data_IF_745816578008
#
_entry.id   IF_745816578008
#
_cell.length_a   1.000
_cell.length_b   1.000
_cell.length_c   1.000
_cell.angle_alpha   90.00
_cell.angle_beta   90.00
_cell.angle_gamma   90.00
#
_symmetry.space_group_name_H-M   'P 1'
#
loop_
_entity.id
_entity.type
_entity.pdbx_description
1 polymer ?
#
# COMPACT_ATOMS: atom_id res chain seq x y z
N UNK A 1 14.90 -5.12 21.05
CA UNK A 1 15.22 -4.14 20.33
C UNK A 1 14.29 -2.90 20.50
N UNK A 2 14.70 -2.13 19.82
CA UNK A 2 14.11 -0.72 19.79
C UNK A 2 13.78 0.04 18.45
N UNK A 3 12.23 0.01 18.01
CA UNK A 3 12.35 0.52 16.90
C UNK A 3 12.35 2.15 17.35
N UNK A 4 13.23 2.80 15.76
CA UNK A 4 13.20 4.72 15.81
C UNK A 4 12.45 4.80 14.56
N UNK A 5 12.15 6.02 14.84
CA UNK A 5 11.22 6.60 13.40
C UNK A 5 12.39 8.08 13.84
N UNK A 6 12.82 8.85 12.83
CA UNK A 6 14.00 10.24 12.97
C UNK A 6 14.83 9.85 14.29
N UNK A 7 15.23 8.86 14.70
CA UNK A 7 15.92 8.96 16.18
C UNK A 7 15.48 8.75 17.25
N UNK A 8 13.79 9.06 17.17
CA UNK A 8 13.08 9.32 18.33
C UNK A 8 12.91 7.90 17.77
N UNK A 9 12.20 6.97 19.67
CA UNK A 9 11.53 5.73 19.57
C UNK A 9 9.91 6.01 19.05
N UNK A 10 9.24 4.57 18.44
CA UNK A 10 8.24 5.31 17.85
C UNK A 10 7.16 5.03 19.01
N UNK A 11 7.44 4.56 20.20
CA UNK A 11 6.40 4.31 21.90
C UNK A 11 5.99 5.98 22.08
N UNK A 12 7.14 6.88 21.74
CA UNK A 12 7.27 8.36 22.40
C UNK A 12 6.50 9.03 21.35
N UNK A 13 7.07 8.72 19.81
CA UNK A 13 6.15 9.71 18.76
C UNK A 13 5.34 8.84 17.74
N UNK A 14 4.38 8.09 18.60
CA UNK A 14 3.55 7.13 17.62
C UNK A 14 2.50 7.81 16.94
N UNK A 15 1.92 8.89 17.19
CA UNK A 15 1.21 9.53 16.35
C UNK A 15 2.12 10.41 14.83
N UNK A 16 2.95 11.05 15.34
CA UNK A 16 3.73 11.44 14.03
C UNK A 16 3.93 10.03 13.34
N UNK A 17 4.46 9.03 13.56
CA UNK A 17 5.04 7.68 13.03
C UNK A 17 3.83 6.94 12.19
N UNK A 18 2.36 7.28 12.62
CA UNK A 18 1.03 6.73 12.22
C UNK A 18 0.98 7.29 10.83
N UNK A 19 1.18 8.86 11.12
CA UNK A 19 0.30 9.59 10.59
C UNK A 19 1.61 9.66 8.87
N UNK A 20 2.58 9.15 9.22
CA UNK A 20 3.77 8.88 8.51
C UNK A 20 3.92 7.63 7.29
N UNK A 21 3.11 6.52 7.75
CA UNK A 21 3.55 5.63 7.24
C UNK A 21 2.02 5.15 6.44
N UNK A 22 2.05 4.08 5.41
CA UNK A 22 1.40 3.73 5.27
C UNK A 22 1.57 1.89 5.52
N UNK A 23 -0.06 1.33 6.26
CA UNK A 23 0.61 -0.45 5.98
C UNK A 23 -0.41 -1.05 5.11
N UNK A 24 0.12 -1.73 4.34
CA UNK A 24 -0.79 -3.07 3.91
C UNK A 24 -0.14 -4.51 4.03
N UNK A 25 -1.03 -4.79 5.19
CA UNK A 25 -0.88 -6.26 5.54
C UNK A 25 -1.06 -7.51 4.08
N UNK A 26 -0.91 -8.75 4.54
CA UNK A 26 -0.91 -9.71 4.12
C UNK A 26 -2.80 -10.08 3.61
N UNK A 27 -3.33 -9.37 4.67
CA UNK A 27 -4.94 -9.43 4.56
C UNK A 27 -5.06 -7.94 4.09
N UNK A 28 -5.96 -7.72 2.88
CA UNK A 28 -6.41 -6.84 2.28
C UNK A 28 -7.23 -5.24 2.91
N UNK A 29 -7.27 -5.80 4.54
CA UNK A 29 -8.05 -5.19 5.51
C UNK A 29 -8.66 -3.90 4.94
N UNK A 30 -9.51 -4.54 3.51
CA UNK A 30 -10.75 -3.55 3.31
C UNK A 30 -12.29 -4.07 4.17
N UNK A 31 -13.15 -3.01 3.87
CA UNK A 31 -14.54 -3.90 4.55
C UNK A 31 -14.94 -4.20 3.19
N UNK A 32 -15.59 -5.28 3.66
CA UNK A 32 -16.03 -5.97 2.36
C UNK A 32 -17.24 -5.65 2.04
N UNK A 33 -18.13 -4.90 3.00
CA UNK A 33 -19.28 -4.74 2.73
C UNK A 33 -19.67 -3.45 2.16
N UNK A 34 -18.40 -2.31 2.41
CA UNK A 34 -17.91 -1.27 1.38
C UNK A 34 -17.61 -1.15 -0.26
N UNK A 35 -18.08 -0.35 -0.64
CA UNK A 35 -17.49 -0.26 -2.39
C UNK A 35 -16.21 -0.27 -2.41
N UNK A 36 -15.31 -0.02 -3.78
CA UNK A 36 -14.03 0.34 -3.83
C UNK A 36 -13.95 1.77 -3.34
N UNK A 37 -14.79 2.63 -3.89
CA UNK A 37 -14.23 3.93 -3.80
C UNK A 37 -15.25 4.32 -2.02
N UNK A 38 -15.74 3.37 -1.40
CA UNK A 38 -16.18 4.05 -0.07
C UNK A 38 -14.89 3.21 0.98
N UNK A 39 -14.41 2.38 0.40
CA UNK A 39 -12.97 2.12 0.93
C UNK A 39 -12.17 3.11 0.66
N UNK A 40 -11.60 3.44 0.33
CA UNK A 40 -10.87 5.17 0.05
C UNK A 40 -11.20 6.44 0.53
N UNK A 41 -12.36 6.34 0.40
CA UNK A 41 -12.90 7.10 1.22
C UNK A 41 -12.76 7.29 2.66
N UNK A 42 -12.83 6.45 3.17
CA UNK A 42 -12.91 5.86 4.70
C UNK A 42 -11.30 5.78 5.20
N UNK A 43 -10.59 5.40 4.18
CA UNK A 43 -9.16 5.26 4.24
C UNK A 43 -8.49 6.45 4.17
N UNK A 44 -8.79 7.12 3.28
CA UNK A 44 -8.40 8.98 3.30
C UNK A 44 -8.95 9.81 4.38
N UNK A 45 -10.01 9.49 5.05
CA UNK A 45 -11.06 10.72 6.06
C UNK A 45 -10.18 11.32 6.94
N UNK A 46 -8.82 10.86 7.38
CA UNK A 46 -7.43 11.55 8.11
C UNK A 46 -6.76 12.54 7.11
N UNK A 47 -7.10 12.45 5.90
CA UNK A 47 -6.26 13.46 5.34
C UNK A 47 -7.11 13.96 4.25
N UNK A 48 -7.49 15.54 4.28
CA UNK A 48 -8.69 16.26 3.81
C UNK A 48 -7.88 16.90 2.70
N UNK A 49 -6.74 16.97 2.42
CA UNK A 49 -6.48 17.48 1.06
C UNK A 49 -6.57 16.67 -0.10
N UNK A 50 -6.80 15.18 0.39
CA UNK A 50 -6.95 14.27 -0.60
C UNK A 50 -8.65 14.56 -1.35
N UNK A 51 -8.41 14.96 -2.73
CA UNK A 51 -9.96 15.05 -3.41
C UNK A 51 -10.64 13.53 -3.97
N UNK A 52 -11.89 13.76 -3.78
CA UNK A 52 -12.96 12.59 -4.20
C UNK A 52 -12.13 12.62 -6.18
N UNK A 53 -11.81 13.07 -6.93
CA UNK A 53 -11.34 13.05 -7.91
C UNK A 53 -10.07 12.49 -7.97
N UNK A 54 -9.25 12.65 -7.07
CA UNK A 54 -8.09 11.27 -6.79
C UNK A 54 -8.38 9.82 -6.46
N UNK A 55 -9.58 9.90 -5.61
CA UNK A 55 -10.11 8.03 -5.69
C UNK A 55 -10.68 7.72 -6.99
N UNK A 56 -10.90 8.43 -7.54
CA UNK A 56 -11.51 8.01 -8.85
C UNK A 56 -10.06 7.83 -9.89
N UNK A 57 -9.58 8.61 -10.18
CA UNK A 57 -8.17 8.31 -10.87
C UNK A 57 -7.46 6.89 -10.42
N UNK A 58 -7.02 6.63 -9.00
CA UNK A 58 -6.47 5.92 -8.49
C UNK A 58 -7.23 4.49 -8.79
N UNK A 59 -8.62 4.05 -8.37
CA UNK A 59 -9.13 3.50 -9.34
C UNK A 59 -9.16 2.92 -10.19
N UNK A 60 -9.04 3.85 -11.47
CA UNK A 60 -8.89 3.78 -12.75
C UNK A 60 -7.59 2.94 -12.80
N UNK A 61 -6.52 3.72 -12.02
CA UNK A 61 -5.31 3.43 -12.55
C UNK A 61 -5.14 1.77 -11.71
N UNK A 62 -5.71 1.35 -10.82
CA UNK A 62 -5.36 -0.06 -10.58
C UNK A 62 -6.60 -0.67 -11.53
N UNK A 63 -6.49 -0.14 -12.49
CA UNK A 63 -7.66 -1.23 -13.95
C UNK A 63 -9.29 -1.71 -12.44
N UNK A 64 -9.62 -0.78 -12.15
CA UNK A 64 -11.14 -1.39 -10.95
C UNK A 64 -12.04 -0.10 -11.58
N UNK A 65 -12.09 0.57 -12.86
CA UNK A 65 -12.92 1.35 -14.04
C UNK A 65 -14.26 0.59 -13.85
N UNK A 66 -15.71 0.78 -13.61
CA UNK A 66 -16.61 0.18 -13.12
C UNK A 66 -17.13 -0.72 -12.14
N UNK A 67 -16.35 -0.67 -11.42
CA UNK A 67 -16.46 -1.33 -9.74
C UNK A 67 -16.69 -0.68 -8.81
N UNK A 68 -16.43 0.96 -9.33
CA UNK A 68 -16.29 1.32 -8.19
C UNK A 68 -17.59 1.58 -6.87
N UNK A 69 -18.47 0.77 -7.37
CA UNK A 69 -19.85 1.11 -6.72
C UNK A 69 -20.34 -0.49 -6.33
N UNK A 70 -19.66 -1.23 -7.01
CA UNK A 70 -20.30 -2.73 -6.56
C UNK A 70 -19.02 -3.23 -5.38
N UNK A 71 -19.84 -3.48 -4.40
CA UNK A 71 -19.54 -4.03 -2.97
C UNK A 71 -17.98 -5.04 -2.84
N UNK A 72 -17.66 -4.90 -2.60
CA UNK A 72 -16.30 -5.66 -2.40
C UNK A 72 -15.96 -6.59 -2.24
N UNK A 73 -17.14 -7.47 -1.29
CA UNK A 73 -17.22 -8.61 -1.19
C UNK A 73 -17.99 -9.29 -2.50
N UNK A 74 -18.18 -8.81 -3.47
CA UNK A 74 -18.21 -9.47 -4.52
C UNK A 74 -17.66 -9.39 -5.76
N UNK A 75 -16.52 -8.87 -5.48
CA UNK A 75 -14.97 -8.62 -6.23
C UNK A 75 -13.81 -9.85 -5.83
N UNK A 76 -13.31 -10.17 -7.18
CA UNK A 76 -12.20 -11.33 -7.02
C UNK A 76 -11.09 -11.04 -5.87
N UNK A 77 -10.79 -11.86 -5.51
CA UNK A 77 -9.25 -11.59 -4.41
C UNK A 77 -8.49 -10.62 -5.37
N UNK A 78 -8.30 -10.43 -6.32
CA UNK A 78 -7.50 -10.04 -7.25
C UNK A 78 -7.52 -8.52 -7.02
N UNK A 79 -9.55 -8.59 -7.49
CA UNK A 79 -10.06 -7.35 -7.59
C UNK A 79 -9.93 -6.38 -6.10
N UNK A 80 -10.19 -7.38 -4.77
CA UNK A 80 -9.95 -6.44 -3.75
C UNK A 80 -8.18 -6.10 -2.79
N UNK A 81 -7.62 -6.95 -3.65
CA UNK A 81 -5.82 -6.91 -3.47
C UNK A 81 -5.76 -5.47 -4.31
N UNK A 82 -6.24 -5.22 -5.63
CA UNK A 82 -5.68 -3.74 -5.90
C UNK A 82 -7.41 -2.98 -5.59
N UNK A 83 -8.11 -3.00 -4.63
CA UNK A 83 -8.69 -2.02 -4.15
C UNK A 83 -7.60 -1.79 -2.89
N UNK A 84 -6.96 -2.60 -2.35
CA UNK A 84 -5.77 -2.06 -0.96
C UNK A 84 -4.88 -1.67 -1.47
N UNK A 85 -4.43 -1.51 -2.73
CA UNK A 85 -3.22 -1.12 -3.34
C UNK A 85 -3.60 -0.21 -3.84
N UNK A 86 -4.64 0.98 -4.06
CA UNK A 86 -5.48 1.91 -4.84
C UNK A 86 -4.77 3.03 -3.52
N UNK A 87 -4.74 2.58 -2.30
CA UNK A 87 -4.43 3.41 -1.41
C UNK A 87 -2.97 3.85 -1.65
N UNK A 88 -2.26 3.22 -2.19
CA UNK A 88 -0.25 3.90 -2.30
C UNK A 88 -0.42 4.75 -3.25
N UNK A 89 -1.75 5.50 -3.92
CA UNK A 89 -1.93 6.67 -4.73
C UNK A 89 -2.54 7.49 -4.47
N UNK A 90 -3.31 7.65 -2.98
CA UNK A 90 -4.12 8.28 -2.93
C UNK A 90 -3.61 9.05 -1.34
N UNK A 91 -2.51 8.36 -0.81
CA UNK A 91 -1.97 8.43 0.81
C UNK A 91 -0.58 9.65 0.78
N UNK A 92 -0.43 10.80 0.96
CA UNK A 92 1.13 11.20 1.07
C UNK A 92 1.57 11.06 1.89
N UNK A 93 1.95 9.82 2.39
CA UNK A 93 3.25 8.85 3.21
C UNK A 93 4.42 8.67 2.83
N UNK A 94 5.54 8.73 3.20
CA UNK A 94 7.39 8.75 3.18
C UNK A 94 7.32 7.26 3.11
N UNK A 95 6.60 6.97 4.54
CA UNK A 95 7.08 4.75 4.51
C UNK A 95 6.04 4.12 4.20
N UNK A 96 6.54 3.33 3.00
CA UNK A 96 5.45 2.41 2.55
C UNK A 96 5.29 1.27 4.02
N UNK A 97 4.93 0.18 4.48
CA UNK A 97 5.24 -1.07 4.78
C UNK A 97 4.53 -1.95 4.41
N UNK A 98 4.89 -3.16 3.11
CA UNK A 98 4.11 -3.92 2.63
C UNK A 98 4.45 -4.97 3.21
N UNK A 99 3.28 -6.07 3.09
CA UNK A 99 3.43 -7.92 3.88
C UNK A 99 3.34 -8.22 2.58
N UNK A 100 3.78 -9.29 1.73
CA UNK A 100 3.32 -10.20 1.07
C UNK A 100 2.20 -9.03 -0.07
N UNK A 101 3.01 -8.21 -0.80
CA UNK A 101 1.79 -7.21 -1.70
C UNK A 101 1.65 -7.14 -2.70
N UNK A 102 2.45 -8.24 -3.41
CA UNK A 102 2.17 -9.32 -5.21
C UNK A 102 0.95 -10.15 -4.83
N UNK A 103 0.90 -11.04 -3.37
CA UNK A 103 -0.09 -11.79 -3.44
C UNK A 103 -1.51 -11.96 -4.24
N UNK A 104 -2.13 -12.46 -4.87
CA UNK A 104 -3.31 -12.40 -5.80
C UNK A 104 -3.28 -11.46 -6.81
N UNK A 105 -2.12 -11.02 -7.53
CA UNK A 105 -1.77 -9.91 -8.69
C UNK A 105 -1.24 -10.69 -9.89
N UNK A 106 -2.11 -10.94 -10.70
CA UNK A 106 -1.27 -10.99 -12.47
C UNK A 106 -0.51 -10.48 -12.54
N UNK A 107 -0.02 -10.74 -13.83
CA UNK A 107 1.61 -10.01 -14.42
C UNK A 107 1.54 -8.88 -14.66
N UNK A 108 0.25 -8.06 -14.98
CA UNK A 108 -0.10 -6.77 -15.38
C UNK A 108 0.19 -6.23 -13.95
N UNK A 109 -0.30 -6.23 -12.80
CA UNK A 109 -0.79 -5.67 -11.64
C UNK A 109 0.76 -5.86 -10.67
N UNK A 110 1.48 -7.06 -11.31
CA UNK A 110 2.76 -6.91 -10.68
C UNK A 110 3.79 -5.75 -11.27
N UNK A 111 4.12 -5.94 -12.40
CA UNK A 111 4.25 -4.95 -13.21
C UNK A 111 4.73 -3.43 -12.49
N UNK A 112 2.73 -3.57 -12.77
CA UNK A 112 2.24 -1.86 -11.86
C UNK A 112 2.62 -1.37 -10.86
N UNK A 113 2.62 -2.18 -9.58
CA UNK A 113 3.18 -2.31 -8.22
C UNK A 113 4.98 -1.94 -8.77
N UNK A 114 5.68 -2.51 -9.26
CA UNK A 114 6.89 -2.85 -9.21
C UNK A 114 6.92 -1.18 -9.69
N UNK A 115 6.34 -0.99 -10.44
CA UNK A 115 6.38 0.22 -11.09
C UNK A 115 6.23 1.66 -10.13
N UNK A 116 5.33 1.41 -8.93
CA UNK A 116 4.61 2.41 -7.73
C UNK A 116 6.02 2.27 -7.29
N UNK A 117 6.69 1.03 -6.74
CA UNK A 117 7.49 1.22 -5.92
C UNK A 117 9.00 1.87 -6.50
N UNK A 118 9.21 2.28 -7.67
CA UNK A 118 10.18 2.76 -8.25
C UNK A 118 9.46 4.43 -7.99
N UNK A 119 8.68 4.54 -8.77
CA UNK A 119 8.23 6.13 -8.24
C UNK A 119 8.40 6.49 -6.94
N UNK A 120 7.86 5.85 -5.58
CA UNK A 120 7.62 6.26 -4.18
C UNK A 120 9.29 6.14 -4.13
N UNK A 121 10.45 5.46 -4.24
CA UNK A 121 11.75 5.64 -3.76
C UNK A 121 12.52 6.73 -4.69
N UNK A 122 12.02 6.78 -5.92
CA UNK A 122 12.63 7.95 -6.38
C UNK A 122 12.50 9.29 -6.16
N UNK A 123 11.14 9.82 -5.75
CA UNK A 123 10.69 10.67 -5.14
C UNK A 123 11.35 11.26 -3.40
N UNK A 124 12.17 10.35 -3.46
CA UNK A 124 12.49 10.03 -1.82
C UNK A 124 11.77 9.32 -1.01
N UNK A 125 10.96 8.50 -1.22
CA UNK A 125 10.31 7.63 0.08
C UNK A 125 10.51 6.29 0.31
N UNK A 126 10.44 5.48 0.98
CA UNK A 126 11.29 4.65 1.75
C UNK A 126 10.27 3.41 1.79
N UNK A 127 10.55 1.86 1.17
CA UNK A 127 9.28 0.96 1.19
C UNK A 127 10.35 0.10 2.28
N UNK A 128 9.53 -0.73 3.18
CA UNK A 128 9.90 -1.83 3.59
C UNK A 128 8.64 -2.72 3.33
N UNK A 129 9.66 -3.65 2.76
CA UNK A 129 8.47 -5.19 2.27
C UNK A 129 8.99 -6.79 2.34
N UNK A 130 8.26 -7.25 3.03
CA UNK A 130 7.95 -8.52 2.57
C UNK A 130 7.50 -9.19 1.59
N UNK A 131 8.53 -10.35 0.48
CA UNK A 131 7.82 -11.02 -0.92
C UNK A 131 8.72 -12.04 -1.35
N UNK A 132 8.36 -12.52 -1.38
CA UNK A 132 8.69 -14.14 -2.30
C UNK A 132 8.78 -14.32 -3.83
N UNK A 133 8.90 -12.64 -4.30
CA UNK A 133 8.48 -12.09 -5.45
C UNK A 133 9.94 -11.43 -5.42
N UNK A 134 10.79 -12.10 -6.69
CA UNK A 134 12.13 -11.31 -7.04
C UNK A 134 11.55 -10.11 -7.42
N UNK A 135 12.71 -9.21 -6.47
CA UNK A 135 12.58 -7.55 -6.92
C UNK A 135 14.04 -6.90 -7.35
N UNK A 136 14.08 -7.64 -8.76
CA UNK A 136 15.64 -7.67 -9.55
C UNK A 136 15.60 -5.99 -9.78
N UNK A 137 14.43 -5.01 -10.23
CA UNK A 137 14.52 -4.00 -10.85
C UNK A 137 14.45 -2.33 -10.19
N UNK A 138 14.45 -2.85 -8.62
CA UNK A 138 14.57 -1.92 -7.91
C UNK A 138 15.50 -1.42 -7.44
N UNK A 139 15.70 0.29 -7.97
CA UNK A 139 16.62 0.73 -7.48
C UNK A 139 17.06 0.93 -5.79
N UNK A 140 18.36 0.92 -5.32
CA UNK A 140 18.91 1.62 -4.21
C UNK A 140 18.06 -0.05 -3.02
N UNK A 141 17.90 -1.54 -3.86
CA UNK A 141 17.33 -2.47 -2.94
C UNK A 141 18.34 -3.23 -2.18
N UNK A 142 17.50 -2.74 -0.87
CA UNK A 142 18.19 -4.24 0.15
C UNK A 142 17.87 -5.44 1.13
N UNK A 143 18.44 -5.96 0.63
CA UNK A 143 17.71 -7.23 1.29
C UNK A 143 18.66 -7.68 2.50
N UNK A 144 17.42 -8.03 3.27
CA UNK A 144 17.57 -8.77 4.84
C UNK A 144 17.35 -10.09 4.93
N UNK A 145 18.01 -10.99 5.30
CA UNK A 145 17.54 -12.94 5.49
C UNK A 145 17.25 -11.94 7.01
N UNK A 146 15.81 -12.27 7.18
CA UNK A 146 15.34 -12.99 8.65
C UNK A 146 15.77 -14.13 9.08
N UNK A 147 17.33 -15.07 9.11
CA UNK A 147 17.39 -16.33 9.61
C UNK A 147 17.18 -16.85 11.25
N UNK A 148 16.56 -17.98 11.43
CA UNK A 148 16.40 -18.30 12.59
C UNK A 148 17.97 -18.36 13.19
N UNK A 149 18.40 -17.55 13.98
CA UNK A 149 19.72 -17.96 14.94
C UNK A 149 19.40 -19.31 15.59
N UNK A 150 19.41 -20.77 15.26
CA UNK A 150 19.71 -21.94 15.71
C UNK A 150 20.65 -21.78 17.46
#
# INVERSE_FOLDING_TARGET
>A
GQVCWYSENIQTCFHDYARQRLYIGHLSAIKKVLTPLENLRWFVSSWPEVKEDDLWQALDEVTLAGYEDVPCQQLSAGQQRRVALARLLVTPTPLWILDEPFTALDKAGVIWLEGQLARHVAAGGSVLITSHHALSDIPALRQIELGMHK
#
